data_IF_002131394617
#
_entry.id   IF_002131394617
#
_cell.length_a   1.000
_cell.length_b   1.000
_cell.length_c   1.000
_cell.angle_alpha   90.00
_cell.angle_beta   90.00
_cell.angle_gamma   90.00
#
_symmetry.space_group_name_H-M   'P 1'
#
loop_
_entity.id
_entity.type
_entity.pdbx_description
1 polymer ?
#
# COMPACT_ATOMS: atom_id res chain seq x y z
N UNK A 1 -19.26 20.81 27.48
CA UNK A 1 -19.30 20.32 27.47
C UNK A 1 -19.30 19.42 26.28
N UNK A 2 -18.57 19.47 24.96
CA UNK A 2 -18.82 18.78 23.84
C UNK A 2 -18.29 17.40 23.76
N UNK A 3 -19.19 16.16 23.73
CA UNK A 3 -19.13 14.82 23.59
C UNK A 3 -18.50 14.81 22.02
N UNK A 4 -17.04 14.31 22.19
CA UNK A 4 -16.12 14.40 21.15
C UNK A 4 -16.61 12.79 20.86
N UNK A 5 -17.74 12.55 19.66
CA UNK A 5 -17.77 11.17 19.47
C UNK A 5 -16.50 10.57 18.84
N UNK A 6 -16.22 9.10 19.81
CA UNK A 6 -14.68 8.95 18.95
C UNK A 6 -14.35 7.65 18.10
N UNK A 7 -16.23 7.72 17.45
CA UNK A 7 -16.66 6.26 16.86
C UNK A 7 -16.44 6.71 14.77
N UNK A 8 -15.95 7.94 14.40
CA UNK A 8 -15.73 8.09 13.36
C UNK A 8 -14.06 7.46 12.94
N UNK A 9 -13.31 6.81 13.35
CA UNK A 9 -12.13 6.34 13.20
C UNK A 9 -13.00 4.19 12.56
N UNK A 10 -13.97 4.65 11.95
CA UNK A 10 -14.33 2.97 11.25
C UNK A 10 -13.18 2.18 10.41
N UNK A 11 -13.09 1.44 10.82
CA UNK A 11 -12.53 -0.08 10.62
C UNK A 11 -11.77 -0.28 9.01
N UNK A 12 -10.53 0.10 9.32
CA UNK A 12 -9.59 0.19 8.22
C UNK A 12 -9.38 1.53 7.28
N UNK A 13 -8.24 1.75 7.60
CA UNK A 13 -7.96 3.07 6.92
C UNK A 13 -6.88 2.61 5.83
N UNK A 14 -6.82 1.68 5.24
CA UNK A 14 -5.66 0.97 4.29
C UNK A 14 -6.73 1.19 2.81
N UNK A 15 -5.99 1.83 2.31
CA UNK A 15 -6.41 1.67 0.57
C UNK A 15 -5.42 0.02 0.00
N UNK A 16 -6.98 -0.52 -0.79
CA UNK A 16 -6.02 -1.33 -1.66
C UNK A 16 -6.21 -0.40 -3.15
N UNK A 17 -5.19 -1.01 -3.62
CA UNK A 17 -4.72 -0.23 -5.33
C UNK A 17 -5.47 -1.33 -6.24
N UNK A 18 -6.73 -1.28 -5.56
CA UNK A 18 -7.52 -1.79 -6.56
C UNK A 18 -8.12 -1.42 -8.00
N UNK A 19 -8.46 -0.05 -8.58
CA UNK A 19 -9.05 0.58 -9.07
C UNK A 19 -7.95 1.82 -10.06
N UNK A 20 -8.21 0.92 -11.34
CA UNK A 20 -8.03 1.48 -12.35
C UNK A 20 -7.13 2.55 -12.99
N UNK A 21 -5.75 3.32 -12.09
CA UNK A 21 -5.28 4.57 -12.69
C UNK A 21 -3.50 4.55 -13.29
N UNK A 22 -3.13 3.08 -12.34
CA UNK A 22 -1.58 2.88 -12.88
C UNK A 22 -1.39 1.83 -13.81
N UNK A 23 -2.59 1.53 -14.90
CA UNK A 23 -2.22 0.42 -15.95
C UNK A 23 -2.28 1.42 -16.97
N UNK A 24 -1.69 2.51 -17.14
CA UNK A 24 -1.30 2.72 -18.66
C UNK A 24 0.47 3.70 -18.86
N UNK A 25 1.09 2.55 -19.01
CA UNK A 25 2.09 2.47 -19.28
C UNK A 25 2.59 2.07 -21.01
N UNK A 26 1.90 2.58 -21.71
CA UNK A 26 2.71 2.49 -23.02
C UNK A 26 2.75 1.54 -23.47
N UNK A 27 2.29 0.47 -24.39
CA UNK A 27 2.80 -0.58 -25.47
C UNK A 27 2.80 -0.24 -26.68
N UNK A 28 3.57 1.13 -26.87
CA UNK A 28 3.73 1.18 -28.09
C UNK A 28 5.34 0.63 -28.69
N UNK A 29 6.25 0.36 -27.80
CA UNK A 29 7.71 -0.43 -28.24
C UNK A 29 8.07 -1.53 -27.30
N UNK A 30 7.62 -2.59 -27.07
CA UNK A 30 7.66 -3.80 -26.27
C UNK A 30 7.72 -4.57 -26.88
N UNK A 31 8.79 -5.68 -27.10
CA UNK A 31 8.64 -7.11 -27.73
C UNK A 31 7.52 -8.07 -26.93
N UNK A 32 7.11 -8.93 -27.38
CA UNK A 32 5.36 -9.48 -27.48
C UNK A 32 5.85 -10.66 -26.17
N UNK A 33 7.68 -10.54 -25.54
CA UNK A 33 7.46 -11.36 -24.49
C UNK A 33 7.36 -10.84 -23.31
N UNK A 34 7.72 -9.22 -23.58
CA UNK A 34 7.43 -8.42 -22.57
C UNK A 34 5.42 -7.91 -21.84
N UNK A 35 5.16 -7.85 -22.60
CA UNK A 35 3.78 -7.97 -23.05
C UNK A 35 3.25 -9.63 -22.53
N UNK A 36 3.54 -10.22 -22.55
CA UNK A 36 2.94 -11.65 -22.24
C UNK A 36 3.28 -11.54 -20.64
N UNK A 37 4.50 -11.41 -20.46
CA UNK A 37 5.13 -11.32 -18.80
C UNK A 37 4.09 -9.62 -17.98
N UNK A 38 3.65 -9.05 -18.48
CA UNK A 38 3.28 -8.63 -17.70
C UNK A 38 1.46 -8.38 -17.53
N UNK A 39 0.90 -9.13 -18.65
CA UNK A 39 0.20 -9.95 -18.73
C UNK A 39 -0.36 -10.88 -17.75
N UNK A 40 0.55 -11.50 -17.35
CA UNK A 40 0.36 -12.75 -16.35
C UNK A 40 1.01 -12.39 -15.27
N UNK A 41 1.55 -11.35 -14.78
CA UNK A 41 1.82 -10.44 -13.69
C UNK A 41 0.55 -10.16 -13.68
N UNK A 42 -0.14 -9.23 -14.11
CA UNK A 42 -1.33 -8.76 -13.86
C UNK A 42 -2.75 -9.80 -13.73
N UNK A 43 -2.61 -10.67 -13.82
CA UNK A 43 -3.12 -11.40 -13.65
C UNK A 43 -3.27 -12.67 -12.22
N UNK A 44 -1.91 -12.22 -12.22
CA UNK A 44 -1.88 -12.98 -10.79
C UNK A 44 -1.70 -11.98 -9.43
N UNK A 45 -1.89 -10.91 -9.99
CA UNK A 45 -2.35 -9.65 -8.89
C UNK A 45 -3.59 -9.47 -8.98
N UNK A 46 -4.30 -9.56 -9.58
CA UNK A 46 -5.63 -9.65 -9.65
C UNK A 46 -6.65 -11.27 -8.70
N UNK A 47 -5.92 -11.69 -8.87
CA UNK A 47 -6.07 -13.42 -7.92
C UNK A 47 -5.47 -12.95 -6.66
N UNK A 48 -4.37 -12.19 -6.23
CA UNK A 48 -4.00 -11.82 -4.93
C UNK A 48 -5.03 -10.90 -4.40
N UNK A 49 -5.90 -10.14 -4.90
CA UNK A 49 -6.69 -9.27 -4.54
C UNK A 49 -8.04 -9.80 -3.86
N UNK A 50 -8.15 -11.40 -5.44
CA UNK A 50 -9.60 -12.06 -4.85
C UNK A 50 -9.37 -12.54 -3.35
N UNK A 51 -8.18 -13.29 -3.33
CA UNK A 51 -7.06 -14.01 -2.25
C UNK A 51 -7.22 -13.07 -0.85
N UNK A 52 -7.63 -11.62 -1.04
CA UNK A 52 -7.29 -10.89 0.30
C UNK A 52 -8.62 -10.46 0.52
N UNK A 53 -9.58 -10.31 -0.16
CA UNK A 53 -11.39 -10.56 -0.48
C UNK A 53 -11.84 -10.99 0.07
N UNK A 54 -11.25 -12.41 0.22
CA UNK A 54 -11.65 -13.86 0.45
C UNK A 54 -10.62 -13.98 1.83
N UNK A 55 -9.90 -13.05 2.44
CA UNK A 55 -9.12 -13.64 3.57
C UNK A 55 -8.15 -14.33 3.49
N UNK A 56 -7.96 -15.14 2.49
CA UNK A 56 -6.89 -16.08 2.22
C UNK A 56 -5.34 -15.29 1.93
N UNK A 57 -4.83 -14.46 2.84
CA UNK A 57 -3.60 -13.92 3.09
C UNK A 57 -2.51 -14.74 2.58
N UNK A 58 -2.45 -15.33 3.21
CA UNK A 58 -1.29 -16.57 2.20
C UNK A 58 -1.12 -16.73 1.13
N UNK A 59 -2.48 -17.27 0.75
CA UNK A 59 -2.60 -17.06 -0.45
C UNK A 59 -1.91 -16.08 -1.33
N UNK A 60 -2.26 -14.63 -1.13
CA UNK A 60 -1.98 -13.38 -1.79
C UNK A 60 -0.71 -13.44 -2.29
N UNK A 61 -0.03 -13.83 -0.47
CA UNK A 61 1.44 -13.19 -0.79
C UNK A 61 2.18 -14.23 -1.48
N UNK A 62 1.44 -15.83 -1.71
CA UNK A 62 2.09 -16.52 -2.53
C UNK A 62 2.06 -16.18 -4.23
N UNK A 63 0.67 -14.90 -4.93
CA UNK A 63 0.40 -14.94 -6.04
C UNK A 63 1.20 -14.21 -5.67
N UNK A 64 2.01 -12.53 -5.38
CA UNK A 64 1.96 -11.91 -5.15
C UNK A 64 4.25 -12.00 -5.62
N UNK A 65 4.67 -13.52 -4.84
CA UNK A 65 5.92 -13.41 -4.67
C UNK A 65 6.20 -14.21 -6.06
N UNK A 66 4.58 -14.96 -6.84
CA UNK A 66 5.08 -15.73 -8.43
C UNK A 66 5.28 -14.46 -9.32
N UNK A 67 4.19 -13.55 -9.18
CA UNK A 67 3.95 -12.11 -9.84
C UNK A 67 5.65 -11.39 -9.80
N UNK A 68 6.27 -11.29 -8.68
CA UNK A 68 7.64 -10.34 -8.87
C UNK A 68 8.89 -11.95 -9.30
N UNK A 69 8.40 -13.53 -9.18
CA UNK A 69 9.61 -14.06 -9.98
C UNK A 69 9.86 -13.75 -11.05
N UNK A 70 8.36 -13.17 -12.09
CA UNK A 70 8.41 -13.40 -13.20
C UNK A 70 8.82 -12.06 -13.91
N UNK A 71 8.50 -10.82 -13.35
CA UNK A 71 9.23 -9.73 -13.32
C UNK A 71 10.47 -9.27 -14.00
N UNK A 72 10.60 -8.61 -14.71
CA UNK A 72 12.38 -8.76 -14.87
C UNK A 72 12.36 -7.38 -14.11
N UNK A 73 13.58 -7.19 -13.68
CA UNK A 73 14.05 -6.09 -12.40
C UNK A 73 13.80 -5.00 -12.66
N UNK A 74 14.11 -4.25 -13.88
CA UNK A 74 13.45 -3.02 -14.30
C UNK A 74 12.41 -3.15 -14.72
N UNK A 75 11.37 -3.95 -14.16
CA UNK A 75 9.69 -3.47 -15.08
C UNK A 75 9.14 -2.62 -14.37
N UNK A 76 8.34 -1.47 -14.90
CA UNK A 76 7.77 -0.39 -14.19
C UNK A 76 6.77 -1.24 -13.30
N UNK A 77 5.92 -2.75 -13.67
CA UNK A 77 5.10 -3.11 -12.67
C UNK A 77 5.84 -3.49 -11.46
N UNK A 78 7.22 -3.56 -10.93
CA UNK A 78 7.73 -3.96 -9.59
C UNK A 78 7.22 -3.05 -8.49
N UNK A 79 7.42 -1.73 -8.50
CA UNK A 79 6.58 -1.10 -7.48
C UNK A 79 5.08 -1.41 -6.76
N UNK A 80 4.28 -1.68 -8.18
CA UNK A 80 3.04 -2.32 -8.16
C UNK A 80 2.62 -4.09 -7.71
N UNK A 81 3.87 -4.64 -7.57
CA UNK A 81 3.87 -6.14 -7.58
C UNK A 81 4.23 -5.58 -5.59
N UNK A 82 5.29 -4.96 -5.46
CA UNK A 82 5.73 -4.66 -4.15
C UNK A 82 4.79 -4.15 -3.22
N UNK A 83 4.39 -3.09 -3.91
CA UNK A 83 2.81 -2.57 -3.16
C UNK A 83 1.63 -4.10 -2.82
N UNK A 84 1.19 -4.42 -3.45
CA UNK A 84 0.33 -5.54 -3.10
C UNK A 84 1.12 -6.93 -2.14
N UNK A 85 1.77 -6.64 -2.39
CA UNK A 85 2.92 -7.33 -1.52
C UNK A 85 3.02 -7.24 0.07
N UNK A 86 3.06 -6.01 -0.06
CA UNK A 86 3.08 -5.00 0.81
C UNK A 86 2.15 -5.62 1.47
N UNK A 87 0.26 -4.94 0.81
CA UNK A 87 -0.86 -5.25 1.49
C UNK A 87 -1.27 -6.58 1.44
N UNK A 88 -0.58 -7.96 1.33
CA UNK A 88 -0.88 -9.20 1.52
C UNK A 88 -0.32 -9.76 2.86
N UNK A 89 0.98 -9.13 2.73
CA UNK A 89 2.10 -9.34 3.99
C UNK A 89 1.18 -8.60 5.65
N UNK A 90 0.72 -7.31 5.12
CA UNK A 90 0.01 -6.69 6.10
C UNK A 90 -1.04 -7.53 6.81
N UNK A 91 -2.09 -8.14 6.12
CA UNK A 91 -3.08 -9.03 6.42
C UNK A 91 -2.56 -9.81 6.75
N UNK A 92 -1.41 -10.94 6.68
CA UNK A 92 -0.94 -11.50 7.65
C UNK A 92 -0.25 -11.27 8.61
N UNK A 93 -0.66 -10.21 9.61
CA UNK A 93 0.24 -9.81 10.54
C UNK A 93 1.40 -9.07 10.22
N UNK A 94 2.54 -9.39 9.23
CA UNK A 94 3.86 -9.05 9.09
C UNK A 94 3.88 -7.66 8.64
N UNK A 95 3.48 -6.93 9.35
CA UNK A 95 3.71 -5.47 9.52
C UNK A 95 5.22 -4.71 9.02
N UNK A 96 5.86 -5.44 9.26
CA UNK A 96 7.02 -4.86 9.80
C UNK A 96 7.65 -5.07 8.12
N UNK A 97 7.21 -6.13 7.40
CA UNK A 97 7.69 -6.39 5.88
C UNK A 97 7.00 -5.52 5.43
N UNK A 98 5.43 -5.12 5.44
CA UNK A 98 4.57 -4.28 4.64
C UNK A 98 5.01 -2.56 4.98
N UNK A 99 5.75 -2.16 6.14
CA UNK A 99 6.09 -1.46 6.16
C UNK A 99 7.55 -1.19 5.12
N UNK A 100 8.36 -1.99 4.89
CA UNK A 100 9.88 -1.66 4.31
C UNK A 100 9.16 -1.70 2.86
N UNK A 101 8.51 -2.87 2.12
CA UNK A 101 8.02 -3.03 0.60
C UNK A 101 6.69 -1.68 -0.05
N UNK A 102 6.10 -0.64 1.55
CA UNK A 102 5.34 0.37 1.22
C UNK A 102 6.66 1.63 1.26
N UNK A 103 7.36 1.62 1.73
CA UNK A 103 8.81 2.62 1.77
C UNK A 103 9.36 2.37 0.62
N UNK A 104 9.46 1.10 -0.26
CA UNK A 104 10.71 0.95 -1.45
C UNK A 104 9.21 1.19 -2.82
N UNK A 105 8.04 0.92 -2.96
CA UNK A 105 6.88 1.07 -3.71
C UNK A 105 6.87 2.55 -3.64
N UNK A 106 6.82 3.44 -2.93
CA UNK A 106 6.55 4.79 -2.95
C UNK A 106 7.60 5.40 -3.46
N UNK A 107 8.75 4.69 -3.59
CA UNK A 107 9.76 5.63 -4.61
C UNK A 107 9.70 5.01 -6.16
N UNK A 108 8.50 5.46 -6.47
CA UNK A 108 8.22 5.73 -8.10
C UNK A 108 7.60 6.75 -9.00
N UNK A 109 8.02 6.98 -10.20
CA UNK A 109 7.61 8.04 -10.87
C UNK A 109 6.23 8.10 -9.91
N UNK A 110 5.71 7.18 -10.73
CA UNK A 110 3.96 7.02 -10.39
C UNK A 110 3.00 8.26 -9.41
N UNK A 111 2.81 9.03 -9.26
CA UNK A 111 2.21 10.15 -8.17
C UNK A 111 1.21 9.06 -7.57
N UNK A 112 0.10 8.46 -8.26
CA UNK A 112 -0.97 7.53 -7.30
C UNK A 112 -0.72 6.53 -6.85
N UNK A 113 0.91 5.72 -6.98
CA UNK A 113 1.59 4.96 -6.40
C UNK A 113 2.55 5.30 -5.12
N UNK A 114 3.11 6.78 -5.43
CA UNK A 114 3.32 7.22 -3.96
C UNK A 114 2.07 7.60 -2.94
N UNK A 115 1.13 8.45 -3.65
CA UNK A 115 0.32 8.95 -2.95
C UNK A 115 -0.33 7.87 -1.79
N UNK A 116 -0.88 7.06 -2.30
CA UNK A 116 -1.31 5.48 -1.63
C UNK A 116 -0.47 4.61 -0.96
N UNK A 117 0.86 4.55 -1.42
CA UNK A 117 2.10 3.69 -0.59
C UNK A 117 1.86 4.80 1.00
N UNK A 118 1.86 6.41 0.41
CA UNK A 118 2.32 6.94 2.01
C UNK A 118 1.12 6.86 2.78
N UNK A 119 -0.54 6.86 2.53
CA UNK A 119 -0.95 6.82 2.72
C UNK A 119 -0.90 5.50 3.74
N UNK A 120 -0.78 4.24 3.21
CA UNK A 120 -0.95 3.22 3.91
C UNK A 120 0.27 3.05 4.85
N UNK A 121 1.42 3.92 4.85
CA UNK A 121 2.64 3.96 5.79
C UNK A 121 1.87 4.73 6.73
N UNK A 122 1.13 5.71 7.25
CA UNK A 122 0.66 6.55 7.52
C UNK A 122 -0.41 5.46 8.36
N UNK A 123 -1.17 4.90 7.83
CA UNK A 123 -1.89 3.92 8.73
C UNK A 123 -1.35 3.08 9.46
N UNK A 124 0.27 2.77 9.34
CA UNK A 124 0.73 1.29 9.94
C UNK A 124 1.32 2.09 11.30
N UNK A 125 1.53 3.50 10.64
CA UNK A 125 2.37 4.60 11.93
C UNK A 125 0.95 4.83 13.14
N UNK A 126 -0.04 5.34 12.57
CA UNK A 126 -1.33 5.40 13.53
C UNK A 126 -1.48 4.65 14.30
N UNK A 127 -1.38 2.94 14.05
CA UNK A 127 -1.68 1.74 14.57
C UNK A 127 -0.65 1.29 15.56
N UNK A 128 0.53 1.83 15.30
CA UNK A 128 1.65 1.54 16.01
C UNK A 128 1.81 3.02 17.53
N UNK A 129 1.36 3.78 16.66
CA UNK A 129 0.94 4.95 17.85
C UNK A 129 0.21 4.31 19.07
N UNK A 130 -0.96 4.08 18.43
CA UNK A 130 -2.26 3.31 19.04
C UNK A 130 -1.88 2.68 20.12
N UNK A 131 -0.85 1.30 20.01
CA UNK A 131 0.02 0.50 20.46
C UNK A 131 0.69 1.09 22.06
N UNK A 132 1.54 2.30 21.25
CA UNK A 132 2.52 2.86 22.42
C UNK A 132 1.22 3.72 23.39
N UNK A 133 0.24 4.47 22.85
CA UNK A 133 -0.88 4.83 24.14
C UNK A 133 -1.12 4.29 25.18
N UNK A 134 -1.50 3.14 24.45
CA UNK A 134 -2.42 1.99 25.17
C UNK A 134 -1.50 1.37 26.13
N UNK A 135 -0.15 1.48 26.13
CA UNK A 135 1.08 0.73 26.75
C UNK A 135 1.94 2.28 27.62
N UNK A 136 0.74 3.23 27.53
CA UNK A 136 1.37 4.49 28.04
C UNK A 136 2.74 5.42 28.25
N UNK A 137 3.36 4.94 26.54
CA UNK A 137 4.65 5.00 26.45
C UNK A 137 4.26 6.19 25.16
N UNK A 138 4.38 7.24 26.13
CA UNK A 138 4.10 8.81 25.49
C UNK A 138 4.82 9.64 24.44
N UNK A 139 6.23 9.18 24.33
CA UNK A 139 6.95 9.71 23.79
C UNK A 139 7.28 9.26 22.06
N UNK A 140 7.16 7.35 22.73
CA UNK A 140 7.15 6.94 21.32
C UNK A 140 5.82 7.11 20.19
N UNK A 141 4.58 7.61 21.14
CA UNK A 141 3.07 7.53 20.31
C UNK A 141 3.63 8.82 19.62
N UNK A 142 3.69 9.84 20.18
CA UNK A 142 4.53 11.36 19.49
C UNK A 142 4.64 11.16 18.21
N UNK A 143 6.18 10.38 18.52
CA UNK A 143 7.51 10.21 17.14
C UNK A 143 6.48 9.79 16.13
N UNK A 144 5.36 8.49 16.49
CA UNK A 144 4.78 7.41 15.40
C UNK A 144 3.59 8.44 14.87
N UNK A 145 2.92 9.37 15.84
CA UNK A 145 2.16 10.29 15.58
C UNK A 145 2.22 11.03 14.03
N UNK A 146 3.85 12.43 14.70
CA UNK A 146 4.45 12.94 13.50
C UNK A 146 4.70 12.26 12.63
N UNK A 147 5.27 11.12 12.62
CA UNK A 147 5.81 9.94 11.14
C UNK A 147 4.49 9.49 10.46
N UNK A 148 3.13 9.18 10.75
CA UNK A 148 1.95 9.21 10.09
C UNK A 148 1.32 10.73 9.40
N UNK A 149 1.18 11.79 10.25
CA UNK A 149 1.06 13.29 9.83
C UNK A 149 1.95 13.12 8.35
N UNK A 150 3.54 12.95 8.25
CA UNK A 150 3.89 13.68 7.59
C UNK A 150 3.91 12.31 6.17
N UNK A 151 3.69 11.22 6.49
CA UNK A 151 3.05 10.22 5.20
C UNK A 151 1.76 11.12 4.79
N UNK A 152 0.51 11.27 5.89
CA UNK A 152 -0.54 11.74 5.08
C UNK A 152 -0.14 12.78 4.00
N UNK A 153 0.74 14.31 4.89
CA UNK A 153 0.79 14.93 4.47
C UNK A 153 1.55 14.65 2.80
N UNK A 154 2.29 13.87 2.57
CA UNK A 154 2.97 13.32 1.82
C UNK A 154 2.00 12.50 0.40
N UNK A 155 1.16 11.87 0.65
CA UNK A 155 -0.17 11.42 0.05
C UNK A 155 -0.81 12.64 -0.39
N UNK A 156 -1.61 13.28 0.25
CA UNK A 156 -1.92 15.22 -0.24
C UNK A 156 -1.14 15.45 -1.25
N UNK A 157 -0.42 16.05 -1.41
CA UNK A 157 1.04 16.15 -2.22
C UNK A 157 1.01 15.67 -3.64
N UNK A 158 1.39 14.45 -3.26
CA UNK A 158 1.06 14.03 -4.31
C UNK A 158 -0.34 13.31 -5.56
N UNK A 159 -0.95 13.23 -4.41
CA UNK A 159 -2.46 12.95 -5.20
C UNK A 159 -3.72 14.85 -4.28
N UNK A 160 -3.54 15.31 -4.53
CA UNK A 160 -4.36 16.44 -3.96
C UNK A 160 -5.56 17.02 -3.61
N UNK A 161 -6.10 16.17 -5.14
CA UNK A 161 -8.08 15.85 -5.33
C UNK A 161 -8.31 14.40 -4.85
N UNK A 162 -7.52 14.11 -3.84
CA UNK A 162 -7.60 12.58 -3.09
C UNK A 162 -8.90 13.05 -1.61
N UNK A 163 -9.95 13.23 -1.87
CA UNK A 163 -10.72 14.05 -0.76
C UNK A 163 -10.44 13.06 0.47
N UNK A 164 -9.75 11.63 0.82
CA UNK A 164 -10.04 10.73 1.79
C UNK A 164 -8.53 10.72 2.12
N UNK A 165 -7.56 11.79 1.40
CA UNK A 165 -6.42 12.08 2.25
C UNK A 165 -6.45 13.06 2.72
N UNK A 166 -7.38 13.98 2.88
CA UNK A 166 -7.86 15.54 3.61
C UNK A 166 -8.24 15.34 5.18
N UNK A 167 -7.15 15.51 5.79
CA UNK A 167 -7.53 15.36 6.78
C UNK A 167 -8.45 16.29 7.84
#
# INVERSE_FOLDING_TARGET
MRDGNPSRLSSNPLRACWTKASLLLALAFTSPHVQATETTTLSLLKKAASALDAGRCEEAERLCLEARSKLPAESPLGPVVDFNLGLARLKCGKTSDAEQLWTDAGRTPDLALQAISAYNLAGIYLQKAQAAIARKETASALDLLNRALDRYRHALRAAPDDRDAQI
#
